data_IF_835967352636
#
_entry.id   IF_835967352636
#
_cell.length_a   1.000
_cell.length_b   1.000
_cell.length_c   1.000
_cell.angle_alpha   90.00
_cell.angle_beta   90.00
_cell.angle_gamma   90.00
#
_symmetry.space_group_name_H-M   'P 1'
#
loop_
_entity.id
_entity.type
_entity.pdbx_description
1 polymer ?
#
# COMPACT_ATOMS: atom_id res chain seq x y z
N UNK A 1 -25.24 7.37 -11.55
CA UNK A 1 -23.89 6.37 -12.05
C UNK A 1 -22.58 6.72 -11.60
N UNK A 2 -22.28 5.68 -10.32
CA UNK A 2 -20.99 5.75 -9.91
C UNK A 2 -20.67 4.65 -9.46
N UNK A 3 -20.19 3.96 -10.79
CA UNK A 3 -19.64 2.71 -10.88
C UNK A 3 -18.18 3.07 -11.39
N UNK A 4 -17.93 4.12 -11.64
CA UNK A 4 -16.69 4.59 -12.66
C UNK A 4 -15.07 4.19 -11.76
N UNK A 5 -15.45 4.63 -10.50
CA UNK A 5 -14.62 5.40 -9.29
C UNK A 5 -14.45 3.61 -8.39
N UNK A 6 -14.97 3.19 -8.59
CA UNK A 6 -14.67 1.20 -7.60
C UNK A 6 -13.95 0.59 -8.61
N UNK A 7 -14.24 0.86 -10.05
CA UNK A 7 -13.36 0.06 -11.32
C UNK A 7 -11.82 0.07 -11.37
N UNK A 8 -11.46 1.58 -10.88
CA UNK A 8 -10.62 2.25 -11.12
C UNK A 8 -9.30 1.51 -9.61
N UNK A 9 -10.08 0.82 -8.75
CA UNK A 9 -9.31 0.08 -7.66
C UNK A 9 -9.12 -1.63 -8.25
N UNK A 10 -9.81 -2.02 -9.17
CA UNK A 10 -9.72 -3.35 -9.49
C UNK A 10 -8.53 -3.76 -10.86
N UNK A 11 -7.60 -2.43 -10.90
CA UNK A 11 -6.65 -2.36 -11.79
C UNK A 11 -5.14 -1.87 -10.65
N UNK A 12 -4.26 -3.04 -10.62
CA UNK A 12 -2.89 -3.19 -10.15
C UNK A 12 -2.12 -1.75 -9.85
N UNK A 13 -2.00 -0.87 -11.39
CA UNK A 13 -1.19 0.22 -11.61
C UNK A 13 -2.23 0.78 -10.97
N UNK A 14 -3.01 1.37 -10.50
CA UNK A 14 -3.75 2.48 -10.02
C UNK A 14 -3.57 2.24 -8.54
N UNK A 15 -3.88 1.30 -8.02
CA UNK A 15 -3.60 0.56 -6.64
C UNK A 15 -2.09 1.10 -5.74
N UNK A 16 -1.52 0.49 -6.87
CA UNK A 16 0.26 0.91 -6.68
C UNK A 16 0.56 2.50 -6.37
N UNK A 17 -0.32 3.42 -7.38
CA UNK A 17 -0.05 4.88 -7.88
C UNK A 17 -1.12 5.44 -6.49
N UNK A 18 -1.90 4.81 -5.60
CA UNK A 18 -2.48 5.25 -4.68
C UNK A 18 -1.72 4.92 -3.49
N UNK A 19 -0.94 3.74 -3.61
CA UNK A 19 -0.06 3.42 -2.69
C UNK A 19 0.74 4.26 -1.96
N UNK A 20 1.77 4.49 -3.13
CA UNK A 20 2.69 5.40 -3.19
C UNK A 20 2.60 6.66 -3.17
N UNK A 21 1.06 7.57 -3.36
CA UNK A 21 0.92 9.01 -3.09
C UNK A 21 0.40 9.35 -1.35
N UNK A 22 -0.37 7.49 -0.51
CA UNK A 22 -0.94 7.59 0.41
C UNK A 22 0.66 7.78 1.15
N UNK A 23 1.52 6.83 0.73
CA UNK A 23 3.28 6.98 1.76
C UNK A 23 3.63 8.51 1.80
N UNK A 24 3.31 8.89 0.38
CA UNK A 24 3.81 9.91 0.27
C UNK A 24 3.49 11.31 1.40
N UNK A 25 2.05 11.32 1.74
CA UNK A 25 1.54 12.15 2.52
C UNK A 25 1.56 11.50 4.27
N UNK A 26 1.74 10.12 4.43
CA UNK A 26 1.07 9.71 5.60
C UNK A 26 2.26 9.29 6.80
N UNK A 27 3.79 9.10 6.07
CA UNK A 27 4.64 8.89 6.76
C UNK A 27 6.10 9.96 6.97
N UNK A 28 6.64 9.38 7.89
CA UNK A 28 8.43 10.04 7.73
C UNK A 28 8.95 9.73 6.46
N UNK A 29 9.39 11.03 5.68
CA UNK A 29 10.53 10.44 4.52
C UNK A 29 11.18 9.51 4.59
N UNK A 30 11.00 8.34 3.49
CA UNK A 30 11.93 7.36 3.67
C UNK A 30 13.14 8.20 3.40
N UNK A 31 13.84 7.61 4.18
CA UNK A 31 15.70 8.12 4.31
C UNK A 31 16.35 8.36 3.14
N UNK A 32 16.82 9.34 2.55
CA UNK A 32 17.46 9.59 1.49
C UNK A 32 18.52 8.96 0.92
N UNK A 33 18.31 8.03 -0.36
CA UNK A 33 19.02 6.83 -0.88
C UNK A 33 18.85 5.53 -0.36
N UNK A 34 17.45 5.49 0.14
CA UNK A 34 16.68 4.47 -0.23
C UNK A 34 16.45 3.98 -2.02
N UNK A 35 16.78 2.75 -2.29
CA UNK A 35 15.94 2.63 -3.70
C UNK A 35 15.50 1.40 -2.84
N UNK A 36 13.98 1.90 -4.39
CA UNK A 36 13.11 1.22 -4.37
C UNK A 36 13.87 -0.55 -4.82
N UNK A 37 13.20 -1.50 -4.34
CA UNK A 37 12.73 -2.63 -4.33
C UNK A 37 11.72 -3.04 -5.54
N UNK A 38 11.79 -3.94 -6.69
CA UNK A 38 11.02 -3.60 -7.85
C UNK A 38 10.64 -5.55 -8.05
N UNK A 39 11.69 -6.32 -7.42
CA UNK A 39 11.44 -7.80 -7.64
C UNK A 39 11.18 -8.22 -6.49
N UNK A 40 9.93 -9.14 -6.20
CA UNK A 40 10.21 -9.94 -5.38
C UNK A 40 11.58 -10.83 -4.55
N UNK A 41 12.01 -11.20 -5.39
CA UNK A 41 12.78 -12.05 -5.63
C UNK A 41 14.59 -11.14 -4.79
N UNK A 42 14.35 -10.33 -4.39
CA UNK A 42 15.25 -9.45 -4.27
C UNK A 42 14.82 -9.04 -2.14
N UNK A 43 13.42 -9.77 -2.15
CA UNK A 43 13.06 -9.64 -0.68
C UNK A 43 13.59 -10.48 -0.25
N UNK A 44 13.64 -10.44 1.31
CA UNK A 44 14.09 -11.42 2.16
C UNK A 44 12.67 -12.81 2.17
N UNK A 45 13.14 -13.77 2.32
CA UNK A 45 12.15 -14.76 2.44
C UNK A 45 10.38 -14.53 3.09
N UNK A 46 10.61 -14.22 4.27
CA UNK A 46 9.18 -13.41 4.99
C UNK A 46 8.44 -12.91 4.25
N UNK A 47 9.35 -11.68 3.69
CA UNK A 47 8.55 -10.45 3.01
C UNK A 47 8.16 -11.30 1.28
N UNK A 48 9.20 -12.07 0.68
CA UNK A 48 9.06 -12.25 -0.71
C UNK A 48 7.61 -12.81 -0.45
N UNK A 49 7.26 -13.88 0.51
CA UNK A 49 6.08 -14.70 0.88
C UNK A 49 4.80 -13.79 0.70
N UNK A 50 4.91 -12.57 1.77
CA UNK A 50 3.65 -11.56 1.54
C UNK A 50 3.64 -11.04 0.07
N UNK A 51 4.64 -10.56 -0.88
CA UNK A 51 4.69 -10.08 -1.85
C UNK A 51 3.97 -10.73 -2.67
N UNK A 52 4.65 -12.34 -2.73
CA UNK A 52 3.67 -13.27 -3.55
C UNK A 52 2.40 -13.80 -3.36
N UNK A 53 1.97 -13.44 -2.37
CA UNK A 53 0.65 -13.71 -1.90
C UNK A 53 -0.58 -12.10 -2.52
N UNK A 54 -0.04 -11.29 -2.77
CA UNK A 54 -0.69 -10.12 -3.25
C UNK A 54 -0.45 -10.21 -4.98
N UNK A 55 0.51 -10.95 -5.36
CA UNK A 55 0.48 -11.18 -6.85
C UNK A 55 -1.04 -12.04 -8.04
N UNK A 56 -1.58 -12.51 -6.63
CA UNK A 56 -3.05 -12.81 -6.81
C UNK A 56 -4.55 -12.37 -6.83
N UNK A 57 -3.94 -11.19 -6.04
CA UNK A 57 -4.98 -10.34 -4.92
C UNK A 57 -4.92 -9.07 -5.91
N UNK A 58 -6.45 -7.87 -5.62
CA UNK A 58 -6.17 -6.93 -5.96
C UNK A 58 -5.33 -5.86 -5.25
N UNK A 59 -4.35 -6.74 -4.58
CA UNK A 59 -3.28 -6.10 -3.74
C UNK A 59 -2.13 -5.44 -4.50
N UNK A 60 -1.47 -4.73 -3.81
CA UNK A 60 0.17 -4.27 -4.37
C UNK A 60 0.82 -4.30 -3.34
N UNK A 61 2.71 -4.32 -3.61
CA UNK A 61 3.12 -3.92 -2.38
C UNK A 61 4.42 -2.83 -3.23
N UNK A 62 5.03 -2.43 -2.04
CA UNK A 62 6.22 -1.48 -2.34
C UNK A 62 7.14 -1.83 -1.51
N UNK A 63 8.52 -1.64 -2.02
CA UNK A 63 9.18 -1.96 -0.90
C UNK A 63 10.79 -0.99 -0.88
N UNK A 64 11.25 -0.61 -0.13
CA UNK A 64 12.71 0.33 -0.08
C UNK A 64 13.49 -0.72 0.38
N UNK A 65 15.09 0.07 0.41
CA UNK A 65 15.76 -0.54 1.26
C UNK A 65 16.73 0.20 0.72
N UNK A 66 17.89 0.82 1.95
CA UNK A 66 19.37 1.47 2.32
C UNK A 66 20.14 0.70 2.90
N UNK A 67 20.24 -0.32 2.47
CA UNK A 67 21.40 -1.85 2.79
C UNK A 67 20.98 -1.99 4.35
N UNK A 68 20.53 -1.39 4.97
CA UNK A 68 20.99 -1.87 6.68
C UNK A 68 19.30 -2.20 6.95
N UNK A 69 18.28 -1.60 6.27
CA UNK A 69 16.74 -1.76 6.30
C UNK A 69 15.89 -1.77 5.23
N UNK A 70 14.81 -2.79 5.62
CA UNK A 70 13.96 -2.85 4.25
C UNK A 70 12.86 -2.31 4.98
N UNK A 71 11.89 -1.64 4.44
CA UNK A 71 10.48 -1.14 4.44
C UNK A 71 9.66 -1.70 3.55
N UNK A 72 8.91 -2.61 4.04
CA UNK A 72 8.05 -3.29 3.25
C UNK A 72 6.41 -2.91 3.55
N UNK A 73 5.68 -2.47 2.48
CA UNK A 73 4.06 -1.86 2.74
C UNK A 73 3.54 -2.93 1.56
N UNK A 74 2.44 -3.17 1.82
CA UNK A 74 1.11 -3.58 0.98
C UNK A 74 0.33 -2.66 1.19
N UNK A 75 -0.72 -2.54 0.26
CA UNK A 75 -1.60 -1.87 -0.44
C UNK A 75 -3.11 -2.27 -0.36
N UNK A 76 -4.11 -3.19 -0.22
CA UNK A 76 -5.24 -3.46 -0.40
C UNK A 76 -6.31 -2.78 -0.72
N UNK A 77 -7.14 -2.66 -1.60
CA UNK A 77 -8.06 -1.90 -1.93
C UNK A 77 -9.46 -2.38 -0.71
N UNK A 78 -10.30 -1.51 -0.16
CA UNK A 78 -10.94 -2.05 0.59
C UNK A 78 -12.41 -2.08 -0.06
N UNK A 79 -13.43 -2.91 -0.76
CA UNK A 79 -14.64 -2.58 -1.51
C UNK A 79 -15.41 -2.47 -0.70
N UNK A 80 -15.59 -2.43 0.77
CA UNK A 80 -16.71 -2.41 1.63
C UNK A 80 -16.48 -1.34 2.23
N UNK A 81 -15.50 -0.69 2.57
CA UNK A 81 -15.29 0.55 3.39
C UNK A 81 -15.21 1.61 1.88
N UNK A 82 -15.00 1.73 1.11
CA UNK A 82 -14.88 2.18 -0.55
C UNK A 82 -16.59 2.24 -0.23
N UNK A 83 -17.43 1.77 -0.22
CA UNK A 83 -18.68 1.43 -0.47
C UNK A 83 -19.75 2.15 0.71
N UNK A 84 -19.03 1.76 1.31
CA UNK A 84 -19.97 2.90 2.48
C UNK A 84 -19.86 4.35 2.64
N UNK A 85 -18.00 4.62 2.19
CA UNK A 85 -17.86 6.01 2.25
C UNK A 85 -17.91 6.58 0.41
N UNK A 86 -18.36 5.77 0.03
CA UNK A 86 -18.29 6.59 -1.11
C UNK A 86 -17.25 6.56 -2.09
N UNK A 87 -16.03 6.46 -1.44
CA UNK A 87 -14.70 7.03 -1.33
C UNK A 87 -13.71 5.72 -1.51
N UNK A 88 -12.52 5.76 -2.61
CA UNK A 88 -11.37 4.97 -2.38
C UNK A 88 -10.76 5.09 -1.14
N UNK A 89 -11.16 3.43 -0.35
CA UNK A 89 -9.88 2.81 0.99
C UNK A 89 -10.00 2.24 0.39
N UNK A 90 -8.30 2.54 0.82
CA UNK A 90 -7.14 1.68 1.14
C UNK A 90 -5.97 0.99 2.38
N UNK A 91 -6.14 -0.08 2.76
CA UNK A 91 -5.33 -0.75 3.46
C UNK A 91 -4.00 -0.94 3.46
N UNK A 92 -3.50 -0.04 4.08
CA UNK A 92 -1.99 0.06 4.36
C UNK A 92 -1.44 -0.77 5.30
N UNK A 93 -0.90 -1.68 4.89
CA UNK A 93 0.51 -2.73 6.14
C UNK A 93 1.62 -2.12 5.92
N UNK A 94 2.58 -2.13 6.99
CA UNK A 94 4.16 -1.99 7.05
C UNK A 94 4.16 -3.29 8.19
N UNK A 95 5.30 -3.86 7.59
CA UNK A 95 6.00 -5.10 8.22
C UNK A 95 7.32 -4.65 8.17
N UNK A 96 8.33 -5.33 9.15
CA UNK A 96 9.35 -5.14 9.47
C UNK A 96 10.42 -6.26 8.17
N UNK A 97 11.59 -6.47 8.67
CA UNK A 97 12.47 -7.33 7.28
C UNK A 97 12.16 -8.70 8.11
N UNK A 98 11.73 -9.30 9.01
CA UNK A 98 11.39 -10.63 9.49
C UNK A 98 10.23 -10.74 9.08
N UNK A 99 9.10 -9.41 8.16
CA UNK A 99 7.69 -10.02 7.54
C UNK A 99 6.54 -9.77 8.93
N UNK A 100 7.46 -9.08 10.36
CA UNK A 100 6.13 -8.99 11.47
C UNK A 100 5.43 -7.65 11.12
N UNK A 101 3.90 -7.75 11.31
CA UNK A 101 3.01 -6.07 10.97
C UNK A 101 3.85 -5.51 12.58
N UNK A 102 3.97 -3.83 11.57
CA UNK A 102 4.34 -2.96 12.60
C UNK A 102 3.13 -1.94 12.65
N UNK A 103 2.45 -1.90 11.60
CA UNK A 103 1.20 -0.98 11.83
C UNK A 103 0.67 -1.57 10.61
N UNK A 104 -1.08 -1.34 11.01
CA UNK A 104 -1.66 -1.42 9.66
C UNK A 104 -3.14 -0.09 10.18
N UNK A 105 -3.40 0.71 8.63
CA UNK A 105 -3.82 1.39 8.77
C UNK A 105 -4.72 1.53 7.72
N UNK A 106 -5.59 2.50 7.72
CA UNK A 106 -7.47 2.58 6.46
C UNK A 106 -6.95 4.03 6.35
N UNK A 107 -6.80 3.82 4.59
CA UNK A 107 -6.15 5.61 3.77
C UNK A 107 -7.23 5.93 3.34
N UNK A 108 -8.04 6.70 3.08
CA UNK A 108 -9.89 7.29 2.37
C UNK A 108 -8.91 8.05 1.29
N UNK A 109 -8.77 8.19 0.37
CA UNK A 109 -8.82 9.31 -0.58
C UNK A 109 -9.93 10.11 -0.81
N UNK A 110 -9.85 11.38 -0.31
CA UNK A 110 -10.82 12.15 -0.03
C UNK A 110 -10.96 12.99 -1.58
N UNK A 111 -12.05 13.83 -1.74
CA UNK A 111 -12.68 14.32 -2.83
C UNK A 111 -11.91 15.40 -3.29
N UNK A 112 -10.84 15.92 -2.13
CA UNK A 112 -9.65 17.07 -2.46
C UNK A 112 -8.59 16.75 -3.20
N UNK A 113 -8.33 15.64 -3.31
CA UNK A 113 -7.28 14.45 -3.66
C UNK A 113 -6.34 14.32 -2.52
N UNK A 114 -6.89 14.57 -1.35
CA UNK A 114 -5.69 14.49 -0.17
C UNK A 114 -5.77 13.21 0.72
N UNK A 115 -4.85 12.49 0.92
CA UNK A 115 -4.58 10.97 1.55
C UNK A 115 -5.44 11.47 2.85
N UNK A 116 -6.45 10.81 3.54
CA UNK A 116 -6.81 10.75 5.50
C UNK A 116 -6.84 9.34 5.63
N UNK A 117 -5.90 9.44 6.73
CA UNK A 117 -5.47 8.40 7.49
C UNK A 117 -7.42 7.97 8.26
N UNK A 118 -7.74 7.34 8.03
CA UNK A 118 -8.72 6.77 9.19
C UNK A 118 -8.23 5.74 10.13
N UNK A 119 -9.04 6.13 11.53
CA UNK A 119 -7.98 5.91 12.37
C UNK A 119 -8.95 3.82 12.44
N UNK A 120 -8.37 4.13 13.95
CA UNK A 120 -9.18 2.65 14.34
C UNK A 120 -10.29 3.11 14.65
#
# INVERSE_FOLDING_TARGET
>A
MDTMRLKTLNNPRQTQVLLEGCLAVGRPALPTGSCRIQSPEELPPELQRHAESRLGSDGVWLAWSDRRRIWFFTGEPSLALSRERKQPVLNVREYDERGELLEAANWVLTNLGGWQRLGP
#
